data_IF_271835988304
#
_entry.id   IF_271835988304
#
_cell.length_a   1.000
_cell.length_b   1.000
_cell.length_c   1.000
_cell.angle_alpha   90.00
_cell.angle_beta   90.00
_cell.angle_gamma   90.00
#
_symmetry.space_group_name_H-M   'P 1'
#
loop_
_entity.id
_entity.type
_entity.pdbx_description
1 polymer ?
#
# COMPACT_ATOMS: atom_id res chain seq x y z
N UNK A 1 4.68 -0.10 -5.82
CA UNK A 1 4.72 -1.41 -6.21
C UNK A 1 3.63 -2.01 -6.20
N UNK A 2 3.07 -2.96 -6.57
CA UNK A 2 1.91 -3.85 -6.00
C UNK A 2 2.41 -5.44 -5.93
N UNK A 3 2.05 -6.37 -5.17
CA UNK A 3 2.53 -7.69 -4.99
C UNK A 3 1.17 -8.40 -5.23
N UNK A 4 0.86 -8.96 -6.74
CA UNK A 4 -0.43 -10.00 -6.20
C UNK A 4 -0.25 -11.46 -5.25
N UNK A 5 0.56 -11.90 -4.77
CA UNK A 5 0.87 -12.73 -3.91
C UNK A 5 1.66 -13.84 -4.56
N UNK A 6 1.03 -14.20 -6.17
CA UNK A 6 1.56 -15.11 -6.90
C UNK A 6 1.54 -15.19 -8.08
N UNK A 7 2.12 -15.57 -8.99
CA UNK A 7 2.36 -15.27 -10.84
C UNK A 7 0.77 -15.23 -11.14
N UNK A 8 0.22 -14.02 -11.58
CA UNK A 8 -1.26 -14.02 -12.19
C UNK A 8 -1.59 -13.74 -13.33
N UNK A 9 -2.14 -14.46 -14.36
CA UNK A 9 -2.66 -14.23 -15.36
C UNK A 9 -3.15 -12.46 -15.98
N UNK A 10 -2.90 -12.04 -15.52
CA UNK A 10 -3.09 -10.52 -16.00
C UNK A 10 -3.28 -9.90 -17.36
N UNK A 11 -4.47 -9.44 -17.81
CA UNK A 11 -4.04 -9.38 -19.31
C UNK A 11 -4.69 -7.88 -19.69
N UNK A 12 -4.98 -7.19 -18.81
CA UNK A 12 -5.16 -5.16 -18.71
C UNK A 12 -4.95 -5.27 -17.60
N UNK A 13 -3.97 -3.99 -17.37
CA UNK A 13 -4.22 -2.85 -15.84
C UNK A 13 -4.43 -1.90 -16.67
N UNK A 14 -6.05 -1.43 -15.81
CA UNK A 14 -6.52 -0.14 -15.67
C UNK A 14 -5.71 0.77 -14.62
N UNK A 15 -5.43 1.68 -15.06
CA UNK A 15 -5.33 2.81 -14.20
C UNK A 15 -6.13 4.09 -14.28
N UNK A 16 -6.77 4.34 -13.15
CA UNK A 16 -8.18 5.61 -13.16
C UNK A 16 -6.81 6.27 -12.08
N UNK A 17 -6.78 7.72 -12.85
CA UNK A 17 -6.12 8.97 -11.97
C UNK A 17 -7.01 9.68 -11.71
N UNK A 18 -6.71 10.42 -10.47
CA UNK A 18 -7.59 11.55 -9.66
C UNK A 18 -7.98 12.65 -10.54
N UNK A 19 -7.06 13.13 -11.60
CA UNK A 19 -7.43 14.04 -12.46
C UNK A 19 -6.98 13.42 -13.98
N UNK A 20 -7.66 13.96 -14.90
CA UNK A 20 -7.63 14.46 -16.46
C UNK A 20 -6.15 15.08 -16.39
N UNK A 21 -5.08 14.68 -16.96
CA UNK A 21 -3.56 15.03 -17.30
C UNK A 21 -2.55 13.95 -18.16
N UNK A 22 -1.99 14.86 -18.70
CA UNK A 22 -0.71 13.85 -19.89
C UNK A 22 0.30 13.16 -18.60
N UNK A 23 -0.55 12.24 -18.19
CA UNK A 23 0.35 11.43 -17.17
C UNK A 23 1.63 10.85 -17.97
N UNK A 24 2.59 10.85 -17.56
CA UNK A 24 3.71 10.22 -17.98
C UNK A 24 4.17 9.01 -17.27
N UNK A 25 4.01 7.92 -17.37
CA UNK A 25 4.71 6.84 -16.65
C UNK A 25 5.46 5.87 -17.46
N UNK A 26 5.48 4.85 -16.81
CA UNK A 26 5.99 3.23 -16.96
C UNK A 26 5.51 2.31 -16.30
N UNK A 27 4.71 1.37 -16.66
CA UNK A 27 4.33 0.40 -16.12
C UNK A 27 5.25 -0.92 -16.74
N UNK A 28 5.78 -1.81 -15.47
CA UNK A 28 6.87 -2.88 -15.57
C UNK A 28 5.85 -4.45 -14.47
N UNK A 29 6.49 -5.51 -14.91
CA UNK A 29 5.80 -6.17 -14.18
C UNK A 29 7.32 -7.13 -13.56
N UNK A 30 7.45 -8.14 -13.20
CA UNK A 30 8.16 -9.15 -12.62
C UNK A 30 7.63 -10.10 -11.68
N UNK A 31 8.30 -11.52 -11.98
CA UNK A 31 8.20 -12.42 -11.34
C UNK A 31 8.56 -12.48 -9.91
N UNK A 32 10.66 -12.12 -9.95
CA UNK A 32 10.72 -11.85 -8.64
C UNK A 32 11.06 -11.01 -7.95
N UNK A 33 10.44 -9.68 -8.23
CA UNK A 33 10.88 -8.12 -7.86
C UNK A 33 12.40 -7.73 -8.23
N UNK A 34 13.05 -8.65 -8.37
CA UNK A 34 14.19 -8.21 -9.28
C UNK A 34 14.45 -7.49 -10.13
N UNK A 35 14.06 -8.65 -11.67
CA UNK A 35 14.10 -8.29 -12.97
C UNK A 35 12.44 -7.67 -13.39
N UNK A 36 12.77 -7.05 -13.91
CA UNK A 36 11.50 -6.09 -14.22
C UNK A 36 11.36 -5.98 -16.05
N UNK A 37 10.10 -6.62 -16.18
CA UNK A 37 9.91 -6.21 -18.13
C UNK A 37 9.16 -5.15 -17.99
N UNK A 38 9.03 -5.00 -19.17
CA UNK A 38 8.20 -3.14 -19.30
C UNK A 38 7.13 -3.86 -20.07
N UNK A 39 5.72 -3.15 -19.53
CA UNK A 39 4.97 -3.52 -20.14
C UNK A 39 4.16 -2.54 -21.22
N UNK A 40 4.38 -1.55 -20.32
CA UNK A 40 4.09 -0.16 -20.94
C UNK A 40 5.15 0.79 -21.01
N UNK A 41 5.29 1.53 -21.94
CA UNK A 41 6.88 2.91 -21.50
C UNK A 41 5.69 3.80 -22.20
N UNK A 42 4.81 4.72 -21.51
CA UNK A 42 4.11 6.41 -21.59
C UNK A 42 5.27 7.03 -21.12
N UNK A 43 6.26 7.66 -20.57
CA UNK A 43 7.14 8.49 -20.59
C UNK A 43 7.75 9.64 -21.53
N UNK A 44 7.57 9.06 -22.13
CA UNK A 44 7.49 10.27 -23.37
C UNK A 44 6.33 10.92 -23.99
N UNK A 45 5.87 12.34 -24.87
CA UNK A 45 4.72 11.77 -25.53
C UNK A 45 3.48 12.72 -25.08
N UNK A 46 2.34 12.41 -25.56
CA UNK A 46 1.08 13.30 -25.18
C UNK A 46 0.60 11.90 -24.89
N UNK A 47 -0.12 11.96 -23.20
CA UNK A 47 -1.31 11.29 -22.91
C UNK A 47 -2.29 11.60 -21.87
N UNK A 48 -3.06 12.77 -22.83
CA UNK A 48 -3.64 13.51 -21.81
C UNK A 48 -5.14 12.57 -21.44
N UNK A 49 -5.47 11.73 -20.55
CA UNK A 49 -6.70 10.61 -19.94
C UNK A 49 -6.53 10.49 -18.40
N UNK A 50 -7.99 10.40 -18.53
CA UNK A 50 -8.12 10.22 -16.94
C UNK A 50 -8.28 9.18 -16.58
N UNK A 51 -8.11 7.86 -17.73
CA UNK A 51 -8.04 6.57 -17.52
C UNK A 51 -7.17 5.80 -18.61
N UNK A 52 -5.83 4.74 -18.13
CA UNK A 52 -5.32 4.47 -19.02
C UNK A 52 -5.29 2.69 -18.84
N UNK A 53 -5.51 2.36 -19.80
CA UNK A 53 -5.92 1.02 -20.05
C UNK A 53 -4.42 0.35 -20.96
N UNK A 54 -3.84 -0.83 -20.07
CA UNK A 54 -2.47 -0.87 -20.58
C UNK A 54 -2.77 -2.82 -20.81
N UNK A 55 -2.51 -3.06 -21.76
CA UNK A 55 -1.97 -4.79 -21.94
C UNK A 55 -1.09 -5.22 -21.77
N UNK A 56 -1.23 -6.55 -20.96
CA UNK A 56 0.23 -7.13 -20.52
C UNK A 56 0.71 -7.87 -21.73
N UNK A 57 1.61 -7.69 -22.01
CA UNK A 57 2.41 -8.78 -23.10
C UNK A 57 3.20 -9.69 -22.42
N UNK A 58 3.58 -9.52 -21.00
CA UNK A 58 5.00 -9.84 -20.42
C UNK A 58 5.00 -11.28 -19.40
N UNK A 59 4.08 -11.90 -19.95
CA UNK A 59 3.55 -13.23 -19.10
C UNK A 59 2.46 -13.25 -17.60
N UNK A 60 2.96 -13.89 -16.78
CA UNK A 60 2.22 -14.30 -15.88
C UNK A 60 3.18 -13.38 -14.37
N UNK A 61 3.33 -12.07 -14.49
CA UNK A 61 4.24 -11.43 -13.34
C UNK A 61 3.47 -11.45 -12.19
N UNK A 62 3.96 -11.46 -11.07
CA UNK A 62 3.71 -11.87 -9.44
C UNK A 62 3.51 -10.03 -9.18
N UNK A 63 3.93 -9.13 -9.53
CA UNK A 63 4.42 -8.01 -9.03
C UNK A 63 4.75 -6.72 -10.15
N UNK A 64 3.92 -5.86 -9.89
CA UNK A 64 3.93 -4.78 -10.58
C UNK A 64 4.02 -3.57 -10.45
N UNK A 65 4.67 -2.66 -11.50
CA UNK A 65 5.31 -1.48 -10.95
C UNK A 65 5.13 -0.35 -11.61
N UNK A 66 4.39 0.31 -11.16
CA UNK A 66 4.20 1.75 -11.88
C UNK A 66 4.87 3.30 -11.49
N UNK A 67 5.51 3.43 -12.29
CA UNK A 67 6.34 4.78 -11.82
C UNK A 67 6.05 6.11 -12.50
N UNK A 68 5.86 6.87 -12.00
CA UNK A 68 4.86 8.28 -12.80
C UNK A 68 6.59 9.04 -13.01
N UNK A 69 6.72 9.37 -14.26
CA UNK A 69 7.81 10.61 -13.84
C UNK A 69 7.13 11.86 -14.25
N UNK A 70 6.55 12.45 -14.58
CA UNK A 70 5.69 13.40 -14.46
C UNK A 70 4.06 13.93 -14.94
N UNK A 71 3.86 14.81 -15.36
CA UNK A 71 2.63 15.20 -15.54
C UNK A 71 2.31 16.87 -16.45
N UNK A 72 1.71 17.06 -17.20
CA UNK A 72 1.26 18.47 -17.59
C UNK A 72 1.20 19.90 -16.59
N UNK A 73 0.47 19.28 -15.26
CA UNK A 73 0.03 20.49 -14.40
C UNK A 73 0.24 20.82 -13.11
N UNK A 74 2.07 20.26 -13.21
CA UNK A 74 2.35 21.19 -12.63
C UNK A 74 2.88 20.45 -10.85
N UNK A 75 1.48 19.30 -10.63
CA UNK A 75 1.12 18.86 -9.36
C UNK A 75 1.22 17.35 -9.56
N UNK A 76 1.33 16.84 -8.44
CA UNK A 76 2.04 15.48 -7.93
C UNK A 76 0.74 14.61 -9.52
N UNK A 77 0.93 14.00 -9.77
CA UNK A 77 0.28 12.98 -10.14
C UNK A 77 -0.06 11.87 -9.19
N UNK A 78 -1.43 11.77 -9.09
CA UNK A 78 -2.33 10.86 -7.93
C UNK A 78 -3.45 9.49 -8.74
N UNK A 79 -3.11 8.37 -8.60
CA UNK A 79 -3.48 7.20 -9.06
C UNK A 79 -4.67 6.86 -8.06
N UNK A 80 -6.05 7.35 -8.33
CA UNK A 80 -7.47 7.19 -7.78
C UNK A 80 -7.52 5.01 -7.46
N UNK A 81 -7.37 4.27 -8.42
CA UNK A 81 -7.40 3.20 -8.63
C UNK A 81 -6.82 2.35 -9.48
N UNK A 82 -6.17 1.22 -9.48
CA UNK A 82 -5.67 0.47 -10.44
C UNK A 82 -6.32 -1.24 -10.15
N UNK A 83 -6.81 -1.01 -11.44
CA UNK A 83 -7.38 -2.94 -11.69
C UNK A 83 -6.89 -3.69 -12.58
N UNK A 84 -6.46 -4.68 -12.30
CA UNK A 84 -6.35 -6.04 -12.98
C UNK A 84 -7.09 -6.84 -13.45
N UNK A 85 -7.16 -7.16 -15.12
CA UNK A 85 -8.16 -8.05 -15.02
C UNK A 85 -7.47 -8.77 -15.89
N UNK A 86 -8.35 -10.12 -15.67
CA UNK A 86 -7.94 -11.53 -16.89
C UNK A 86 -8.57 -11.56 -18.30
N UNK A 87 -8.26 -12.26 -19.23
CA UNK A 87 -8.45 -12.38 -20.36
C UNK A 87 -10.42 -12.48 -20.16
N UNK A 88 -11.10 -13.04 -19.54
CA UNK A 88 -12.33 -13.20 -19.27
C UNK A 88 -12.77 -11.40 -18.94
N UNK A 89 -11.86 -10.59 -18.73
CA UNK A 89 -12.28 -9.23 -18.00
C UNK A 89 -12.70 -9.33 -16.62
N UNK A 90 -12.37 -10.55 -15.68
CA UNK A 90 -12.85 -10.40 -14.76
C UNK A 90 -11.45 -10.26 -13.65
N UNK A 91 -11.71 -9.38 -12.55
CA UNK A 91 -11.11 -8.52 -12.09
C UNK A 91 -9.87 -9.42 -11.01
N UNK A 92 -8.64 -9.00 -11.52
CA UNK A 92 -7.76 -10.02 -10.30
C UNK A 92 -7.25 -9.55 -9.43
N UNK A 93 -7.46 -9.78 -8.05
CA UNK A 93 -6.98 -9.04 -6.86
C UNK A 93 -5.97 -9.39 -6.39
N UNK A 94 -5.05 -8.46 -5.74
CA UNK A 94 -3.57 -9.10 -4.95
C UNK A 94 -4.46 -10.33 -4.07
N UNK A 95 -3.46 -11.51 -3.94
CA UNK A 95 -4.16 -11.98 -2.61
C UNK A 95 -2.88 -12.00 -1.78
N UNK A 96 -2.81 -12.19 -0.62
CA UNK A 96 -1.49 -12.12 0.36
C UNK A 96 -0.78 -13.37 0.17
N UNK A 97 0.40 -13.34 -0.18
CA UNK A 97 1.05 -14.09 -0.14
C UNK A 97 1.12 -15.48 0.39
N UNK A 98 0.41 -16.66 -0.53
CA UNK A 98 0.68 -17.89 -0.27
C UNK A 98 1.90 -18.39 0.68
N UNK A 99 2.43 -18.36 1.99
CA UNK A 99 2.85 -18.43 3.12
C UNK A 99 3.27 -17.12 3.92
N UNK A 100 2.21 -16.21 3.84
CA UNK A 100 2.26 -15.43 4.96
C UNK A 100 1.02 -16.13 5.77
N UNK A 101 1.88 -17.14 6.81
CA UNK A 101 0.88 -18.30 7.33
C UNK A 101 0.12 -16.91 8.40
N UNK A 102 -0.61 -17.10 8.91
CA UNK A 102 -1.53 -16.15 9.87
C UNK A 102 -1.08 -15.60 10.70
N UNK A 103 -0.25 -16.04 10.87
CA UNK A 103 1.62 -15.28 12.13
C UNK A 103 1.65 -14.24 11.25
N UNK A 104 2.06 -14.18 9.54
CA UNK A 104 2.58 -12.88 9.17
C UNK A 104 1.78 -11.68 9.29
N UNK A 105 0.77 -11.64 9.40
CA UNK A 105 0.12 -10.58 8.87
C UNK A 105 -0.45 -10.10 10.66
N UNK A 106 0.14 -8.55 10.82
CA UNK A 106 0.29 -8.21 12.46
C UNK A 106 -1.06 -7.99 12.83
N UNK A 107 -2.34 -7.98 12.23
CA UNK A 107 -3.58 -8.13 12.96
C UNK A 107 -3.74 -9.32 13.57
N UNK A 108 -3.35 -10.05 13.26
CA UNK A 108 -3.58 -11.45 13.87
C UNK A 108 -3.20 -11.67 15.01
N UNK A 109 -3.76 -12.36 15.81
CA UNK A 109 -3.30 -12.77 17.58
C UNK A 109 -2.67 -13.36 17.69
N UNK A 110 -1.87 -14.36 16.56
CA UNK A 110 -0.71 -15.30 16.37
C UNK A 110 0.11 -14.58 16.12
N UNK A 111 0.41 -13.76 15.64
CA UNK A 111 1.27 -12.36 15.21
C UNK A 111 2.55 -12.43 15.95
N UNK A 112 3.52 -13.06 15.59
CA UNK A 112 5.16 -12.84 15.93
C UNK A 112 6.02 -11.27 16.46
N UNK A 113 5.20 -10.68 17.28
CA UNK A 113 6.19 -9.72 17.47
C UNK A 113 7.41 -9.57 18.44
N UNK A 114 7.85 -10.08 18.65
CA UNK A 114 9.04 -10.09 19.60
C UNK A 114 9.99 -9.70 19.33
N UNK A 115 10.42 -9.05 17.56
CA UNK A 115 11.31 -8.29 17.51
C UNK A 115 10.88 -7.05 17.43
N UNK A 116 10.11 -7.12 17.94
CA UNK A 116 9.12 -5.71 17.92
C UNK A 116 9.85 -4.49 18.84
N UNK A 117 10.23 -3.29 18.33
CA UNK A 117 10.56 -2.26 19.32
C UNK A 117 9.39 -1.89 20.37
N UNK A 118 9.62 -1.69 21.94
CA UNK A 118 9.01 -1.86 23.20
C UNK A 118 8.74 0.01 22.78
N UNK A 119 8.17 0.41 23.05
CA UNK A 119 7.86 1.65 22.94
C UNK A 119 6.76 2.44 24.14
N UNK A 120 6.70 3.76 24.70
CA UNK A 120 5.84 4.38 25.40
C UNK A 120 4.91 5.06 24.54
N UNK A 121 3.73 5.17 24.78
CA UNK A 121 2.34 6.05 24.03
C UNK A 121 2.76 7.38 24.87
N UNK A 122 2.21 8.30 24.00
CA UNK A 122 2.36 8.79 22.83
C UNK A 122 3.68 8.31 21.97
N UNK A 123 3.45 7.99 21.20
CA UNK A 123 4.44 7.74 19.93
C UNK A 123 4.01 8.04 18.66
N UNK A 124 4.86 9.11 17.64
CA UNK A 124 4.65 8.71 15.89
C UNK A 124 5.92 7.96 15.67
N UNK A 125 6.00 7.56 15.01
CA UNK A 125 7.26 6.97 14.35
C UNK A 125 7.34 7.37 12.95
N UNK A 126 7.08 8.65 12.31
CA UNK A 126 6.92 9.47 11.81
C UNK A 126 7.98 10.54 12.09
N UNK A 127 8.02 10.89 13.41
CA UNK A 127 9.15 11.87 13.96
C UNK A 127 10.35 11.13 13.96
N UNK A 128 10.08 10.22 14.60
CA UNK A 128 12.02 9.59 15.05
C UNK A 128 13.09 9.60 13.46
N UNK A 129 12.53 9.83 12.27
CA UNK A 129 13.45 10.42 11.10
C UNK A 129 13.90 11.63 11.41
N UNK A 130 15.49 11.82 10.30
CA UNK A 130 15.68 13.15 10.79
C UNK A 130 15.31 14.03 9.80
N UNK A 131 15.00 15.28 10.35
CA UNK A 131 14.34 16.21 9.69
C UNK A 131 14.98 16.76 8.25
N UNK A 132 14.19 16.83 6.81
CA UNK A 132 15.02 16.95 5.61
C UNK A 132 14.65 17.40 5.07
N UNK A 133 15.18 18.75 4.88
CA UNK A 133 14.73 20.35 4.24
C UNK A 133 14.84 20.37 2.98
N UNK A 134 14.87 19.45 2.35
CA UNK A 134 15.14 19.44 0.61
C UNK A 134 13.78 18.20 0.45
N UNK A 135 13.02 17.76 1.85
CA UNK A 135 11.58 17.86 1.29
C UNK A 135 10.45 18.51 0.83
N UNK A 136 10.17 18.40 -0.31
CA UNK A 136 9.10 19.21 -0.78
C UNK A 136 7.45 19.17 -0.53
N UNK A 137 6.68 20.32 0.09
CA UNK A 137 5.49 20.24 0.46
C UNK A 137 5.17 19.00 1.58
N UNK A 138 5.86 19.15 2.61
CA UNK A 138 5.47 18.57 3.89
C UNK A 138 6.01 18.86 4.39
N UNK A 139 4.76 19.08 5.75
CA UNK A 139 4.33 19.98 6.57
C UNK A 139 5.56 18.77 7.80
N UNK A 140 6.22 20.09 8.71
CA UNK A 140 7.39 19.24 9.42
C UNK A 140 8.72 18.88 8.66
N UNK A 141 8.24 18.33 7.62
CA UNK A 141 10.04 17.61 6.83
C UNK A 141 10.12 16.31 7.17
N UNK A 142 9.46 15.94 7.44
CA UNK A 142 9.67 14.35 7.94
C UNK A 142 9.79 13.54 7.16
N UNK A 143 10.71 12.63 6.70
CA UNK A 143 10.88 11.93 5.78
C UNK A 143 10.05 10.19 5.72
N UNK A 144 9.63 10.13 6.81
CA UNK A 144 9.01 8.77 6.85
C UNK A 144 7.19 8.76 6.33
N UNK A 145 6.98 7.84 5.35
CA UNK A 145 5.41 7.65 5.39
C UNK A 145 4.97 6.45 5.02
N UNK A 146 3.93 6.04 5.52
CA UNK A 146 3.40 4.76 5.44
C UNK A 146 2.78 3.84 6.13
N UNK A 147 2.59 3.02 6.49
CA UNK A 147 1.86 2.17 7.59
C UNK A 147 2.31 1.99 8.63
N UNK A 148 2.31 2.35 9.85
CA UNK A 148 2.40 2.21 11.15
C UNK A 148 2.06 0.97 11.71
N UNK A 149 2.50 -0.41 11.73
CA UNK A 149 1.69 -0.98 13.12
C UNK A 149 2.18 -0.91 14.43
N UNK A 150 1.40 -0.38 15.42
CA UNK A 150 1.41 -0.71 17.23
C UNK A 150 0.72 -2.08 17.00
N UNK A 151 1.12 -2.46 18.39
CA UNK A 151 0.56 -3.84 19.06
C UNK A 151 0.64 -2.96 20.79
N UNK A 152 -0.45 -4.01 21.21
CA UNK A 152 -0.38 -3.73 23.20
C UNK A 152 -1.54 -5.05 23.21
N UNK A 153 -1.30 -5.91 24.21
CA UNK A 153 -1.41 -6.92 25.07
C UNK A 153 -2.36 -5.98 26.44
N UNK A 154 -3.58 -6.38 26.54
CA UNK A 154 -4.11 -5.67 27.48
C UNK A 154 -5.05 -6.97 28.25
N UNK A 155 -4.40 -6.70 29.97
CA UNK A 155 -5.45 -8.09 30.15
C UNK A 155 -6.18 -7.50 30.93
N UNK A 156 -7.25 -8.34 30.77
CA UNK A 156 -8.57 -7.77 31.46
C UNK A 156 -8.63 -9.02 32.50
N UNK A 157 -9.12 -8.14 33.78
CA UNK A 157 -9.47 -8.98 34.93
C UNK A 157 -10.29 -9.89 35.10
N UNK A 158 -10.53 -10.77 35.62
CA UNK A 158 -10.85 -12.26 35.71
C UNK A 158 -12.53 -11.35 36.02
N UNK A 159 -12.85 -10.72 37.06
CA UNK A 159 -14.34 -10.37 37.60
C UNK A 159 -14.60 -9.44 36.95
N UNK A 160 -14.37 -8.79 36.21
CA UNK A 160 -14.65 -8.10 34.91
C UNK A 160 -15.44 -8.52 33.98
N UNK A 161 -15.59 -10.10 33.95
CA UNK A 161 -16.10 -10.54 32.91
C UNK A 161 -17.59 -10.39 32.73
N UNK A 162 -18.58 -9.89 31.67
CA UNK A 162 -19.31 -9.67 31.22
C UNK A 162 -20.02 -8.12 31.50
N UNK A 163 -18.48 -7.28 31.48
CA UNK A 163 -18.70 -5.58 31.80
C UNK A 163 -18.32 -5.53 29.96
N UNK A 164 -18.51 -4.25 29.56
CA UNK A 164 -18.54 -3.73 28.39
C UNK A 164 -17.17 -2.81 28.58
N UNK A 165 -16.12 -2.80 27.88
CA UNK A 165 -15.02 -1.88 27.54
C UNK A 165 -15.19 -1.18 26.23
N UNK A 166 -14.41 -0.10 26.35
CA UNK A 166 -14.14 0.95 25.47
C UNK A 166 -12.86 1.05 25.38
N UNK A 167 -12.62 1.33 24.09
CA UNK A 167 -11.02 1.71 23.72
C UNK A 167 -10.82 3.43 23.05
N UNK A 168 -10.85 3.73 24.44
CA UNK A 168 -10.89 5.23 23.90
C UNK A 168 -9.28 6.21 23.56
N UNK A 169 -9.28 6.99 22.07
CA UNK A 169 -8.13 7.54 21.62
C UNK A 169 -8.10 8.95 21.61
N UNK A 170 -7.11 9.47 22.11
CA UNK A 170 -7.41 10.71 21.99
C UNK A 170 -6.78 11.40 20.85
N UNK A 171 -6.06 10.91 20.50
CA UNK A 171 -5.44 11.29 19.34
C UNK A 171 -5.07 9.98 18.24
N UNK A 172 -5.60 9.74 16.77
CA UNK A 172 -4.65 8.82 16.21
C UNK A 172 -4.83 9.26 15.08
N UNK A 173 -3.30 9.84 14.23
CA UNK A 173 -3.65 10.77 12.88
C UNK A 173 -2.46 9.17 12.24
N UNK A 174 -3.10 8.82 10.38
CA UNK A 174 -4.46 9.65 10.20
C UNK A 174 -4.63 8.05 8.99
N UNK A 175 -6.33 7.63 8.98
CA UNK A 175 -7.12 6.99 8.44
C UNK A 175 -6.50 5.11 9.45
N UNK A 176 -7.27 5.21 10.93
CA UNK A 176 -6.56 4.13 11.62
C UNK A 176 -7.45 3.37 11.14
N UNK A 177 -6.94 2.06 11.35
CA UNK A 177 -7.43 0.69 11.23
C UNK A 177 -7.22 0.25 12.58
N UNK A 178 -8.60 -0.28 13.52
CA UNK A 178 -8.48 -0.69 14.79
C UNK A 178 -8.55 -1.83 14.71
N UNK A 179 -7.55 -3.05 15.12
CA UNK A 179 -7.95 -4.56 15.63
C UNK A 179 -8.15 -4.71 16.52
N UNK A 180 -8.93 -5.60 17.31
CA UNK A 180 -9.35 -6.50 18.21
C UNK A 180 -9.39 -7.88 18.42
N UNK A 181 -8.16 -8.60 18.75
CA UNK A 181 -8.13 -10.06 18.58
C UNK A 181 -7.91 -10.47 17.16
N UNK A 182 -7.70 -9.45 16.39
CA UNK A 182 -8.14 -10.07 14.87
C UNK A 182 -9.00 -9.19 13.62
N UNK A 183 -10.43 -8.83 14.79
CA UNK A 183 -11.25 -8.13 14.27
C UNK A 183 -11.28 -6.86 14.12
N UNK A 184 -11.08 -6.29 12.77
CA UNK A 184 -11.71 -4.74 13.06
C UNK A 184 -12.63 -4.24 12.91
#
# INVERSE_FOLDING_TARGET
TVDMGRPVDVKTVNILWEKQSNHLFKLEGSGDGKRWATIEDKTSGQNDSKEDTVENKTGKPRYFRITVTGNNQSNWASIREITFKNDKGEIIRPQAAAGTSKSDNPSSPSFNDKNWRSLNLPHDWGVEGPFRMEIENRTGKLPWVGIGWYRKTLEIPADAKGNQFYLDFDGVMSRPKIYVNGHL
#
